data_IF_714724720636
#
_entry.id   IF_714724720636
#
_cell.length_a   1.000
_cell.length_b   1.000
_cell.length_c   1.000
_cell.angle_alpha   90.00
_cell.angle_beta   90.00
_cell.angle_gamma   90.00
#
_symmetry.space_group_name_H-M   'P 1'
#
loop_
_entity.id
_entity.type
_entity.pdbx_description
1 polymer ?
#
# COMPACT_ATOMS: atom_id res chain seq x y z
N UNK A 1 4.84 57.44 1.36
CA UNK A 1 4.76 56.05 0.53
C UNK A 1 4.82 55.47 1.03
N UNK A 2 3.40 54.32 0.71
CA UNK A 2 2.53 53.14 1.59
C UNK A 2 3.59 51.89 1.19
N UNK A 3 4.71 51.60 1.78
CA UNK A 3 4.93 49.95 1.39
C UNK A 3 4.00 48.54 1.79
N UNK A 4 3.21 49.16 2.60
CA UNK A 4 2.17 47.98 2.74
C UNK A 4 1.37 47.66 1.70
N UNK A 5 1.16 48.77 0.75
CA UNK A 5 0.81 48.75 -1.12
C UNK A 5 1.36 47.61 -1.58
N UNK A 6 2.52 47.96 -1.97
CA UNK A 6 3.32 47.36 -2.62
C UNK A 6 3.88 46.03 -2.10
N UNK A 7 3.56 45.49 -0.95
CA UNK A 7 3.68 44.01 -0.34
C UNK A 7 2.36 43.15 -0.11
N UNK A 8 1.15 43.83 -1.20
CA UNK A 8 -0.07 43.12 -1.14
C UNK A 8 0.32 41.38 -1.55
N UNK A 9 -0.31 40.87 -0.09
CA UNK A 9 -0.21 39.16 -0.70
C UNK A 9 -1.04 38.97 -1.45
N UNK A 10 -0.49 38.46 -2.85
CA UNK A 10 -1.87 37.91 -4.35
C UNK A 10 -2.09 36.52 -3.55
N UNK A 11 -3.24 36.61 -3.74
CA UNK A 11 -4.11 35.01 -3.50
C UNK A 11 -4.05 34.62 -4.90
N UNK A 12 -3.95 33.39 -5.02
CA UNK A 12 -4.18 32.26 -6.25
C UNK A 12 -5.36 32.18 -6.52
N UNK A 13 -5.72 31.79 -7.91
CA UNK A 13 -7.44 32.07 -8.47
C UNK A 13 -7.86 30.31 -8.35
N UNK A 14 -9.26 30.39 -7.98
CA UNK A 14 -9.82 29.20 -7.73
C UNK A 14 -9.95 28.73 -9.18
N UNK A 15 -10.62 27.44 -9.00
CA UNK A 15 -10.75 26.42 -10.10
C UNK A 15 -12.33 26.70 -10.72
N UNK A 16 -12.42 26.69 -11.71
CA UNK A 16 -13.71 27.02 -12.75
C UNK A 16 -14.72 25.65 -12.21
N UNK A 17 -15.92 26.21 -11.79
CA UNK A 17 -17.20 25.29 -11.49
C UNK A 17 -17.17 24.60 -12.88
N UNK A 18 -17.16 24.81 -14.17
CA UNK A 18 -17.75 23.95 -15.46
C UNK A 18 -16.41 22.17 -15.63
N UNK A 19 -15.05 22.94 -14.63
CA UNK A 19 -13.88 21.94 -14.89
C UNK A 19 -14.02 21.14 -13.64
N UNK A 20 -14.61 21.30 -12.49
CA UNK A 20 -14.05 21.00 -11.10
C UNK A 20 -13.93 18.68 -11.14
N UNK A 21 -14.95 18.59 -12.17
CA UNK A 21 -14.93 17.17 -11.99
C UNK A 21 -13.83 16.49 -13.18
N UNK A 22 -12.83 17.74 -13.13
CA UNK A 22 -11.24 16.95 -13.84
C UNK A 22 -10.05 16.90 -12.41
N UNK A 23 -10.89 17.23 -10.91
CA UNK A 23 -10.30 17.91 -9.95
C UNK A 23 -9.50 18.87 -9.52
N UNK A 24 -8.55 19.36 -8.78
CA UNK A 24 -7.82 20.43 -8.64
C UNK A 24 -6.89 20.57 -9.67
N UNK A 25 -6.75 21.97 -10.40
CA UNK A 25 -6.46 22.48 -11.13
C UNK A 25 -4.51 23.24 -10.71
N UNK A 26 -4.02 21.81 -11.11
CA UNK A 26 -2.10 21.95 -10.75
C UNK A 26 -1.99 23.20 -10.95
N UNK A 27 -0.88 23.91 -10.07
CA UNK A 27 -0.12 25.21 -10.58
C UNK A 27 1.13 25.14 -10.19
N UNK A 28 2.26 25.70 -10.71
CA UNK A 28 3.40 25.81 -10.62
C UNK A 28 4.08 25.09 -9.42
N UNK A 29 3.91 25.28 -8.40
CA UNK A 29 4.22 24.76 -7.30
C UNK A 29 4.48 23.02 -7.26
N UNK A 30 3.00 22.50 -7.58
CA UNK A 30 2.73 21.31 -7.73
C UNK A 30 3.32 20.36 -8.56
N UNK A 31 3.56 21.15 -10.12
CA UNK A 31 4.07 21.00 -11.19
C UNK A 31 6.03 20.47 -10.79
N UNK A 32 6.18 21.32 -10.17
CA UNK A 32 7.82 21.35 -9.78
C UNK A 32 7.48 19.89 -8.69
N UNK A 33 6.81 20.16 -8.07
CA UNK A 33 6.66 18.98 -7.04
C UNK A 33 6.65 17.40 -8.21
N UNK A 34 5.58 17.51 -8.82
CA UNK A 34 5.40 16.40 -9.91
C UNK A 34 6.48 15.59 -10.64
N UNK A 35 7.05 16.97 -11.24
CA UNK A 35 7.79 16.86 -12.34
C UNK A 35 9.47 16.31 -11.34
N UNK A 36 9.67 16.32 -10.03
CA UNK A 36 10.86 16.31 -9.09
C UNK A 36 10.57 14.48 -9.04
N UNK A 37 9.41 14.06 -8.40
CA UNK A 37 9.13 13.15 -8.03
C UNK A 37 9.05 11.92 -9.31
N UNK A 38 8.57 12.79 -10.46
CA UNK A 38 8.86 12.02 -11.84
C UNK A 38 10.74 11.39 -12.33
N UNK A 39 11.08 12.49 -12.50
CA UNK A 39 12.88 12.04 -12.74
C UNK A 39 13.33 11.49 -11.56
N UNK A 40 12.86 11.44 -9.83
CA UNK A 40 13.53 10.66 -9.37
C UNK A 40 12.90 9.73 -9.41
N UNK A 41 11.73 9.03 -9.74
CA UNK A 41 11.45 7.57 -9.97
C UNK A 41 12.10 7.48 -11.76
N UNK A 42 12.05 7.75 -12.77
CA UNK A 42 12.77 7.50 -13.80
C UNK A 42 14.84 7.51 -13.21
N UNK A 43 15.36 8.01 -12.90
CA UNK A 43 16.61 7.73 -12.51
C UNK A 43 16.30 6.62 -11.52
N UNK A 44 15.65 6.30 -10.22
CA UNK A 44 15.90 4.85 -9.82
C UNK A 44 15.54 3.64 -10.46
N UNK A 45 14.82 4.10 -11.91
CA UNK A 45 14.04 2.64 -12.48
C UNK A 45 15.39 2.70 -13.59
N UNK A 46 16.15 3.30 -13.68
CA UNK A 46 17.52 3.76 -15.04
C UNK A 46 18.77 2.79 -14.13
N UNK A 47 18.73 3.03 -13.16
CA UNK A 47 19.78 2.82 -11.93
C UNK A 47 19.31 0.81 -11.74
N UNK A 48 17.93 0.77 -11.88
CA UNK A 48 17.79 -0.68 -11.63
C UNK A 48 18.30 -1.50 -13.02
N UNK A 49 18.04 -0.94 -14.47
CA UNK A 49 18.55 -1.02 -15.46
C UNK A 49 19.62 -1.67 -15.76
N UNK A 50 20.71 -0.54 -15.03
CA UNK A 50 21.84 -0.55 -15.30
C UNK A 50 22.50 -1.92 -13.93
N UNK A 51 21.88 -1.90 -13.21
CA UNK A 51 22.46 -3.15 -11.98
C UNK A 51 22.25 -4.46 -12.47
N UNK A 52 20.50 -4.81 -13.11
CA UNK A 52 20.83 -5.71 -13.72
C UNK A 52 20.67 -6.60 -15.33
N UNK A 53 21.69 -5.13 -15.82
CA UNK A 53 22.45 -5.49 -17.39
C UNK A 53 23.58 -5.93 -16.62
N UNK A 54 24.18 -5.41 -15.49
CA UNK A 54 25.43 -5.38 -15.42
C UNK A 54 25.31 -6.67 -13.78
N UNK A 55 24.46 -7.76 -13.94
CA UNK A 55 23.97 -9.00 -13.18
C UNK A 55 25.33 -9.80 -13.29
N UNK A 56 26.37 -10.42 -12.59
CA UNK A 56 27.18 -11.66 -12.51
C UNK A 56 25.97 -12.69 -11.98
N UNK A 57 25.95 -13.64 -13.06
CA UNK A 57 24.99 -15.01 -13.20
C UNK A 57 25.48 -15.91 -12.23
N UNK A 58 26.90 -15.94 -11.69
CA UNK A 58 27.63 -16.75 -10.99
C UNK A 58 27.15 -16.23 -9.09
N UNK A 59 27.14 -15.07 -9.15
CA UNK A 59 26.83 -14.69 -7.30
C UNK A 59 25.85 -15.51 -6.58
N UNK A 60 26.44 -16.04 -5.86
CA UNK A 60 25.88 -17.09 -4.66
C UNK A 60 25.76 -15.51 -3.22
N UNK A 61 24.93 -15.62 -2.35
CA UNK A 61 24.36 -15.38 -1.55
C UNK A 61 23.82 -16.33 -0.35
N UNK A 62 23.80 -16.61 0.80
CA UNK A 62 23.23 -17.54 1.54
C UNK A 62 21.85 -17.46 1.39
N UNK A 63 21.22 -15.65 1.51
CA UNK A 63 20.27 -15.87 2.09
C UNK A 63 19.31 -16.24 0.48
N UNK A 64 19.67 -16.77 -0.54
CA UNK A 64 19.37 -17.58 -1.69
C UNK A 64 19.05 -18.87 -1.34
N UNK A 65 19.05 -19.91 -0.09
CA UNK A 65 18.73 -20.55 0.65
C UNK A 65 17.49 -20.70 0.81
N UNK A 66 17.20 -19.72 1.23
CA UNK A 66 16.05 -19.63 2.16
C UNK A 66 14.81 -18.71 1.26
N UNK A 67 14.98 -18.10 0.43
CA UNK A 67 14.36 -17.23 -0.37
C UNK A 67 14.13 -18.23 -1.55
N UNK A 68 12.94 -17.75 -2.04
CA UNK A 68 12.14 -18.18 -3.33
C UNK A 68 11.25 -17.22 -4.40
N UNK A 69 11.43 -17.28 -5.55
CA UNK A 69 10.98 -16.55 -6.81
C UNK A 69 10.17 -17.19 -7.77
N UNK A 70 8.70 -16.69 -8.03
CA UNK A 70 7.88 -17.00 -8.69
C UNK A 70 7.80 -16.50 -10.33
N UNK A 71 7.92 -17.03 -10.81
CA UNK A 71 7.98 -16.46 -12.14
C UNK A 71 9.14 -15.29 -12.80
N UNK A 72 10.21 -15.35 -11.60
CA UNK A 72 11.32 -14.70 -11.86
C UNK A 72 11.11 -13.23 -10.86
N UNK A 73 9.66 -12.98 -9.89
CA UNK A 73 9.42 -12.20 -8.87
C UNK A 73 9.96 -12.60 -7.75
N UNK A 74 10.81 -11.97 -6.81
CA UNK A 74 10.75 -12.53 -5.21
C UNK A 74 10.11 -12.61 -4.58
N UNK A 75 9.33 -13.51 -3.82
CA UNK A 75 8.38 -14.17 -3.04
C UNK A 75 8.99 -13.92 -1.47
N UNK A 76 8.32 -13.37 -1.09
CA UNK A 76 8.51 -13.47 0.55
C UNK A 76 7.06 -13.98 1.42
N UNK A 77 7.53 -15.19 1.81
CA UNK A 77 6.99 -15.71 2.74
C UNK A 77 6.40 -14.86 4.12
N UNK A 78 4.88 -14.77 4.11
CA UNK A 78 4.30 -14.10 5.37
C UNK A 78 4.27 -14.49 6.89
N UNK A 79 5.27 -15.72 6.74
CA UNK A 79 5.49 -16.48 8.32
C UNK A 79 4.49 -17.81 8.66
N UNK A 80 3.15 -17.56 7.47
CA UNK A 80 2.64 -18.80 7.77
C UNK A 80 2.70 -20.17 6.94
N UNK A 81 2.87 -21.29 7.87
CA UNK A 81 3.39 -22.60 7.64
C UNK A 81 2.08 -23.37 7.76
N UNK A 82 2.22 -24.75 7.33
CA UNK A 82 1.48 -25.34 6.82
C UNK A 82 1.04 -26.43 8.27
N UNK A 83 0.07 -26.40 8.93
CA UNK A 83 -0.46 -26.99 9.93
C UNK A 83 -0.49 -28.29 9.77
N UNK A 84 -0.09 -29.18 10.86
CA UNK A 84 -1.04 -30.29 11.22
C UNK A 84 -2.24 -30.54 11.64
N UNK A 85 -2.52 -31.46 10.55
CA UNK A 85 -4.02 -31.91 10.34
C UNK A 85 -4.45 -32.00 12.20
N UNK A 86 -4.13 -32.52 13.12
CA UNK A 86 -4.04 -32.64 14.63
C UNK A 86 -4.85 -31.53 14.93
N UNK A 87 -3.91 -30.85 14.77
CA UNK A 87 -3.82 -29.32 15.04
C UNK A 87 -5.10 -28.10 14.17
N UNK A 88 -5.07 -28.38 13.18
CA UNK A 88 -6.10 -27.83 12.37
C UNK A 88 -7.52 -28.31 13.34
N UNK A 89 -7.59 -29.94 13.30
CA UNK A 89 -8.77 -30.35 13.75
C UNK A 89 -9.17 -30.01 15.17
N UNK A 90 -8.37 -29.82 16.14
CA UNK A 90 -8.25 -29.02 17.53
C UNK A 90 -8.84 -27.31 17.27
N UNK A 91 -8.04 -26.74 16.49
CA UNK A 91 -8.54 -25.45 16.54
C UNK A 91 -10.04 -25.77 15.63
N UNK A 92 -9.89 -26.21 14.68
CA UNK A 92 -11.34 -26.21 14.57
C UNK A 92 -12.66 -26.53 15.61
N UNK A 93 -11.73 -27.19 16.27
CA UNK A 93 -13.29 -27.70 17.52
C UNK A 93 -13.41 -26.68 18.65
N UNK A 94 -12.01 -25.67 18.81
CA UNK A 94 -12.16 -24.67 19.36
C UNK A 94 -13.38 -23.28 18.82
N UNK A 95 -12.94 -23.21 17.87
CA UNK A 95 -14.06 -22.29 16.73
C UNK A 95 -15.78 -23.00 17.05
N UNK A 96 -15.68 -23.97 16.47
CA UNK A 96 -16.70 -24.94 17.11
C UNK A 96 -17.92 -24.24 18.98
N UNK A 97 -16.76 -24.55 19.81
CA UNK A 97 -17.05 -24.02 21.06
C UNK A 97 -17.22 -22.69 21.65
N UNK A 98 -16.86 -21.97 20.63
CA UNK A 98 -16.90 -20.14 21.00
C UNK A 98 -17.79 -19.85 19.84
N UNK A 99 -18.20 -20.30 18.84
CA UNK A 99 -19.00 -20.00 17.81
C UNK A 99 -20.70 -19.82 18.68
N UNK A 100 -20.61 -21.50 18.77
CA UNK A 100 -21.71 -22.46 19.54
C UNK A 100 -22.63 -21.07 20.55
N UNK A 101 -22.08 -20.59 21.35
CA UNK A 101 -22.36 -19.61 22.56
C UNK A 101 -23.18 -18.16 22.08
N UNK A 102 -22.13 -17.88 21.14
CA UNK A 102 -22.08 -16.42 20.21
C UNK A 102 -23.67 -16.13 19.84
N UNK A 103 -23.91 -17.75 19.09
CA UNK A 103 -25.14 -17.97 18.07
C UNK A 103 -26.26 -18.08 19.32
N UNK A 104 -26.64 -18.72 20.42
CA UNK A 104 -27.17 -18.81 20.94
C UNK A 104 -27.74 -17.20 21.83
N UNK A 105 -26.77 -16.83 21.99
CA UNK A 105 -26.92 -15.33 23.05
C UNK A 105 -27.53 -14.37 22.05
N UNK A 106 -27.07 -14.39 20.59
CA UNK A 106 -27.50 -13.06 19.41
C UNK A 106 -29.13 -14.00 19.13
N UNK A 107 -29.52 -15.15 19.07
CA UNK A 107 -30.56 -15.97 18.74
C UNK A 107 -31.75 -15.42 19.99
N UNK A 108 -31.01 -15.66 21.25
CA UNK A 108 -31.93 -15.14 22.39
C UNK A 108 -32.08 -13.48 22.51
N UNK A 109 -31.07 -12.75 21.96
CA UNK A 109 -31.42 -11.08 21.81
C UNK A 109 -32.00 -11.46 20.96
N UNK A 110 -32.58 -11.58 19.65
CA UNK A 110 -32.99 -11.53 18.66
C UNK A 110 -34.44 -11.80 19.14
N UNK A 111 -34.60 -12.59 19.52
CA UNK A 111 -36.20 -12.83 20.11
C UNK A 111 -36.69 -11.86 21.60
N UNK A 112 -35.94 -11.82 22.44
CA UNK A 112 -36.23 -10.89 23.54
C UNK A 112 -36.27 -8.97 22.79
N UNK A 113 -35.67 -8.78 21.53
CA UNK A 113 -36.27 -7.56 20.82
C UNK A 113 -37.50 -7.72 20.17
N UNK A 114 -37.91 -8.66 19.62
CA UNK A 114 -39.09 -8.72 18.69
C UNK A 114 -40.38 -8.92 19.71
#
# INVERSE_FOLDING_TARGET
>A
YNLTIQKKQHQERSDSLKQQWLGLLEKHKDYVEHTRDYHAKEDQINNLHEKAALKNLDKFHFEMINSSTDKGVHVKSWGNKALKTDLVMLLKTQDVRHVKPCLTIEGQVSIEWS
#
